data_IF_010304096727
#
_entry.id   IF_010304096727
#
_cell.length_a   1.000
_cell.length_b   1.000
_cell.length_c   1.000
_cell.angle_alpha   90.00
_cell.angle_beta   90.00
_cell.angle_gamma   90.00
#
_symmetry.space_group_name_H-M   'P 1'
#
loop_
_entity.id
_entity.type
_entity.pdbx_description
1 polymer ?
#
# COMPACT_ATOMS: atom_id res chain seq x y z
N UNK A 1 4.05 -0.73 -4.96
CA UNK A 1 3.95 -1.57 -5.95
C UNK A 1 4.55 -3.25 -5.58
N UNK A 2 3.70 -3.83 -5.50
CA UNK A 2 4.64 -5.36 -5.25
C UNK A 2 3.81 -5.43 -3.58
N UNK A 3 3.20 -4.73 -2.62
CA UNK A 3 3.05 -4.73 -1.13
C UNK A 3 4.28 -4.63 -0.32
N UNK A 4 4.27 -4.63 0.70
CA UNK A 4 5.14 -4.36 1.83
C UNK A 4 5.80 -5.84 1.92
N UNK A 5 6.96 -5.66 1.65
CA UNK A 5 8.16 -7.04 1.87
C UNK A 5 8.21 -8.05 2.92
N UNK A 6 7.78 -9.34 3.16
CA UNK A 6 7.47 -10.02 4.10
C UNK A 6 6.24 -9.87 4.88
N UNK A 7 5.15 -8.63 4.41
CA UNK A 7 3.93 -8.35 5.02
C UNK A 7 2.98 -9.02 3.85
N UNK A 8 2.78 -8.31 2.87
CA UNK A 8 2.02 -8.35 1.82
C UNK A 8 1.18 -6.96 1.82
N UNK A 9 -0.22 -6.80 1.45
CA UNK A 9 -0.78 -5.79 0.94
C UNK A 9 -1.38 -5.20 2.26
N UNK A 10 -1.85 -4.07 2.67
CA UNK A 10 -2.96 -3.44 3.96
C UNK A 10 -3.85 -2.97 3.46
N UNK A 11 -5.08 -3.74 3.53
CA UNK A 11 -6.19 -3.41 3.39
C UNK A 11 -7.35 -2.27 4.35
N UNK A 12 -6.90 -2.46 5.25
CA UNK A 12 -7.14 -1.92 6.49
C UNK A 12 -6.77 -1.09 6.87
N UNK A 13 -7.60 -0.34 7.33
CA UNK A 13 -6.62 1.38 8.48
C UNK A 13 -5.39 1.36 9.15
N UNK A 14 -5.12 2.10 8.31
CA UNK A 14 -3.24 2.34 8.68
C UNK A 14 -2.89 3.52 9.60
N UNK A 15 -1.79 3.68 10.53
CA UNK A 15 -1.28 4.71 10.99
C UNK A 15 0.12 4.67 10.37
N UNK A 16 0.73 5.78 10.37
CA UNK A 16 1.46 6.35 9.72
C UNK A 16 2.81 6.69 11.12
N UNK A 17 3.64 6.49 11.53
CA UNK A 17 4.34 6.61 13.01
C UNK A 17 5.51 6.92 12.09
N UNK A 18 6.13 8.26 12.64
CA UNK A 18 7.64 9.13 12.36
C UNK A 18 8.55 7.90 13.06
N UNK A 19 9.62 7.24 12.47
CA UNK A 19 10.71 6.81 12.74
C UNK A 19 10.75 5.35 12.04
N UNK A 20 11.38 4.26 13.60
CA UNK A 20 11.27 2.87 13.66
C UNK A 20 10.38 2.78 15.14
N UNK A 21 9.46 1.71 14.79
CA UNK A 21 8.69 1.07 15.51
C UNK A 21 9.86 -0.59 16.71
N UNK A 22 9.22 -0.87 17.84
CA UNK A 22 9.73 -1.77 17.97
C UNK A 22 9.80 -3.48 17.34
N UNK A 23 10.66 -3.72 16.66
CA UNK A 23 10.75 -4.99 16.60
C UNK A 23 10.15 -5.33 15.06
N UNK A 24 10.29 -6.11 14.37
CA UNK A 24 10.35 -6.63 12.98
C UNK A 24 8.73 -6.62 12.78
N UNK A 25 8.69 -6.67 11.04
CA UNK A 25 7.02 -6.67 10.60
C UNK A 25 5.88 -7.93 11.13
N UNK A 26 4.75 -7.17 10.85
CA UNK A 26 4.01 -8.76 11.32
C UNK A 26 3.64 -8.58 12.60
N UNK A 27 4.49 -8.00 13.24
CA UNK A 27 4.53 -7.70 15.39
C UNK A 27 2.80 -7.29 15.76
N UNK A 28 2.66 -7.54 16.82
CA UNK A 28 1.33 -6.82 16.97
C UNK A 28 1.83 -5.58 17.85
N UNK A 29 1.38 -4.57 17.82
CA UNK A 29 2.19 -3.64 18.45
C UNK A 29 0.84 -2.81 19.82
N UNK A 30 1.24 -2.78 20.73
CA UNK A 30 0.10 -1.87 21.65
C UNK A 30 0.20 -0.42 21.72
N UNK A 31 -0.25 0.37 20.33
CA UNK A 31 0.03 1.73 21.48
C UNK A 31 -0.27 2.30 22.54
N UNK A 32 -0.14 3.51 23.06
CA UNK A 32 -0.69 3.85 24.23
C UNK A 32 -0.51 5.15 24.33
N UNK A 33 -1.25 5.89 24.72
CA UNK A 33 -1.18 7.60 24.83
C UNK A 33 -0.18 8.10 25.29
N UNK A 34 1.17 9.42 25.40
CA UNK A 34 1.47 9.48 25.97
C UNK A 34 1.31 10.20 27.92
N UNK A 35 2.03 9.83 28.40
CA UNK A 35 1.71 10.08 29.91
C UNK A 35 1.85 11.25 30.36
N UNK A 36 2.59 11.92 29.47
CA UNK A 36 3.04 13.34 29.74
C UNK A 36 2.64 14.29 28.86
N UNK A 37 2.52 15.43 29.01
CA UNK A 37 1.71 16.65 27.89
C UNK A 37 2.82 16.74 27.17
N UNK A 38 2.58 16.95 25.42
CA UNK A 38 3.53 17.18 25.32
C UNK A 38 3.39 18.65 24.90
N UNK A 39 4.28 19.52 24.86
CA UNK A 39 4.70 20.87 25.20
C UNK A 39 5.82 21.18 23.88
N UNK A 40 6.23 20.51 23.37
CA UNK A 40 7.61 20.91 22.45
C UNK A 40 7.04 20.91 20.97
N UNK A 41 6.80 22.29 20.54
CA UNK A 41 7.06 22.50 18.73
C UNK A 41 7.09 21.69 17.97
N UNK A 42 7.79 20.81 17.72
CA UNK A 42 8.10 18.84 17.33
C UNK A 42 6.70 18.57 17.19
N UNK A 43 6.21 18.66 18.54
CA UNK A 43 4.87 17.73 18.66
C UNK A 43 3.49 18.12 18.48
N UNK A 44 3.48 19.93 18.68
CA UNK A 44 2.29 20.10 18.58
C UNK A 44 2.15 20.78 16.75
N UNK A 45 3.21 20.64 16.01
CA UNK A 45 2.77 20.62 14.60
C UNK A 45 2.16 20.12 13.91
N UNK A 46 1.07 20.44 13.21
CA UNK A 46 0.40 20.05 12.19
C UNK A 46 0.79 19.30 10.97
N UNK A 47 0.42 18.08 10.78
CA UNK A 47 1.44 17.37 10.25
C UNK A 47 0.76 17.88 8.38
N UNK A 48 1.09 17.91 7.49
CA UNK A 48 0.51 18.02 6.51
C UNK A 48 1.72 16.99 5.13
N UNK A 49 1.56 15.90 4.79
CA UNK A 49 2.04 15.16 4.03
C UNK A 49 2.16 15.46 2.29
N UNK A 50 3.30 16.27 1.70
CA UNK A 50 2.99 16.61 0.71
C UNK A 50 3.66 14.91 -0.65
N UNK A 51 4.21 13.86 -0.17
CA UNK A 51 4.69 12.75 -0.96
C UNK A 51 4.49 11.50 0.20
N UNK A 52 4.54 10.83 -0.29
CA UNK A 52 4.61 9.48 0.19
C UNK A 52 5.05 7.75 -0.27
N UNK A 53 6.29 7.79 -0.30
CA UNK A 53 6.97 7.28 -1.69
C UNK A 53 6.16 5.54 -1.77
N UNK A 54 5.64 5.08 -2.52
CA UNK A 54 4.75 3.62 -2.68
C UNK A 54 5.81 2.96 -3.79
N UNK A 55 6.83 2.90 -3.68
CA UNK A 55 8.26 2.37 -4.66
C UNK A 55 7.93 1.13 -4.47
N UNK A 56 8.51 0.04 -5.02
CA UNK A 56 8.46 -1.25 -4.92
C UNK A 56 10.18 -0.94 -3.54
N UNK A 57 9.89 -1.65 -2.27
CA UNK A 57 11.28 -1.89 -1.29
C UNK A 57 11.71 -3.11 -1.09
N UNK A 58 11.18 -4.45 -2.43
CA UNK A 58 11.91 -5.10 -2.65
C UNK A 58 13.28 -5.06 -3.96
N UNK A 59 14.62 -4.72 -3.53
CA UNK A 59 15.30 -4.42 -4.36
C UNK A 59 15.11 -3.04 -4.75
N UNK A 60 16.14 -2.34 -5.85
CA UNK A 60 15.87 -0.67 -6.13
C UNK A 60 14.15 -0.08 -6.71
N UNK A 61 13.94 0.32 -6.26
CA UNK A 61 12.65 0.56 -6.52
C UNK A 61 12.75 1.86 -7.33
N UNK A 62 12.04 1.99 -8.45
CA UNK A 62 12.40 3.08 -9.40
C UNK A 62 10.91 3.67 -10.01
N UNK A 63 10.00 3.59 -9.96
CA UNK A 63 8.36 4.01 -9.81
C UNK A 63 7.94 4.04 -8.87
N UNK A 64 6.61 4.76 -8.94
CA UNK A 64 5.53 5.06 -7.89
C UNK A 64 4.35 4.12 -7.95
N UNK A 65 3.66 4.23 -9.10
CA UNK A 65 2.44 3.75 -9.87
C UNK A 65 2.93 2.50 -10.70
N UNK A 66 2.19 1.90 -10.67
CA UNK A 66 1.87 0.55 -12.05
C UNK A 66 2.10 1.41 -13.54
N UNK A 67 1.21 2.46 -13.72
CA UNK A 67 0.84 2.91 -14.93
C UNK A 67 2.00 3.94 -15.14
N UNK A 68 3.20 4.47 -14.04
CA UNK A 68 4.17 5.09 -14.78
C UNK A 68 5.25 4.26 -15.60
N UNK A 69 5.62 2.77 -14.43
CA UNK A 69 6.20 1.38 -14.81
C UNK A 69 5.81 1.03 -16.22
N UNK A 70 4.45 1.18 -16.69
CA UNK A 70 4.13 0.69 -18.11
C UNK A 70 3.93 1.44 -19.13
N UNK A 71 4.02 3.11 -18.94
CA UNK A 71 4.40 4.14 -19.81
C UNK A 71 5.74 4.42 -19.65
N UNK A 72 6.67 4.32 -19.13
CA UNK A 72 8.20 3.50 -19.34
C UNK A 72 9.03 2.82 -20.19
N UNK A 73 7.96 1.77 -19.49
CA UNK A 73 8.46 0.41 -20.69
C UNK A 73 8.03 0.26 -22.46
N UNK A 74 6.82 1.29 -21.83
CA UNK A 74 5.98 0.71 -23.55
C UNK A 74 5.35 -0.66 -23.28
N UNK A 75 5.14 -0.79 -25.17
CA UNK A 75 4.47 -2.22 -25.54
C UNK A 75 5.42 -3.20 -25.40
N UNK A 76 6.12 -3.50 -24.15
CA UNK A 76 6.88 -4.36 -24.52
C UNK A 76 7.22 -5.18 -22.82
N UNK A 77 6.51 -6.96 -23.04
CA UNK A 77 5.98 -7.68 -21.57
C UNK A 77 4.91 -7.23 -21.11
N UNK A 78 4.10 -8.18 -21.92
CA UNK A 78 2.65 -8.95 -21.15
C UNK A 78 3.61 -9.56 -19.82
N UNK A 79 3.87 -9.33 -18.69
CA UNK A 79 3.59 -9.96 -17.22
C UNK A 79 1.77 -10.55 -17.42
N UNK A 80 1.93 -11.87 -18.10
CA UNK A 80 0.53 -12.81 -18.19
C UNK A 80 0.36 -13.20 -16.60
N UNK A 81 -0.72 -12.16 -16.41
CA UNK A 81 -1.11 -12.77 -14.73
C UNK A 81 -2.86 -12.17 -15.15
N UNK A 82 -3.43 -12.68 -16.59
CA UNK A 82 -4.95 -12.98 -16.33
C UNK A 82 -5.15 -13.51 -17.89
N UNK A 83 -4.82 -14.39 -18.14
CA UNK A 83 -5.20 -15.54 -18.78
C UNK A 83 -5.48 -17.14 -17.95
N UNK A 84 -6.19 -17.21 -16.73
CA UNK A 84 -6.58 -17.68 -16.11
C UNK A 84 -7.64 -17.22 -14.25
N UNK A 85 -8.30 -16.77 -15.28
CA UNK A 85 -9.96 -16.50 -14.21
C UNK A 85 -11.23 -17.38 -15.24
N UNK A 86 -11.09 -18.52 -14.55
CA UNK A 86 -12.47 -19.29 -14.99
C UNK A 86 -13.87 -18.95 -15.88
N UNK A 87 -13.53 -20.19 -16.80
CA UNK A 87 -14.98 -19.69 -17.95
C UNK A 87 -16.29 -19.98 -16.62
N UNK A 88 -17.38 -18.66 -17.18
CA UNK A 88 -18.55 -18.85 -16.63
C UNK A 88 -19.30 -17.70 -15.68
N UNK A 89 -19.64 -16.43 -16.64
CA UNK A 89 -20.89 -16.10 -15.76
C UNK A 89 -21.50 -15.19 -17.09
N UNK A 90 -22.16 -16.08 -18.00
CA UNK A 90 -23.39 -15.32 -18.83
C UNK A 90 -24.30 -16.52 -18.17
N UNK A 91 -25.27 -15.46 -17.26
CA UNK A 91 -26.33 -16.48 -16.94
C UNK A 91 -27.44 -15.07 -16.73
N UNK A 92 -28.41 -15.29 -17.42
CA UNK A 92 -29.73 -13.57 -18.05
C UNK A 92 -29.92 -12.86 -16.94
N UNK A 93 -30.32 -12.14 -17.04
CA UNK A 93 -31.24 -11.17 -16.44
C UNK A 93 -32.65 -11.68 -16.79
N UNK A 94 -33.21 -11.92 -15.39
CA UNK A 94 -34.75 -11.94 -15.44
C UNK A 94 -35.30 -10.91 -16.11
N UNK A 95 -36.06 -10.92 -17.14
CA UNK A 95 -37.21 -10.14 -17.31
C UNK A 95 -38.38 -10.93 -17.87
N UNK A 96 -39.61 -11.26 -16.80
CA UNK A 96 -40.88 -11.18 -17.75
C UNK A 96 -41.59 -10.85 -16.77
N UNK A 97 -42.44 -10.51 -17.39
CA UNK A 97 -43.72 -9.46 -16.60
C UNK A 97 -44.60 -10.13 -16.16
#
# INVERSE_FOLDING_TARGET
>A
MGGFPHYGVVNEDYLLIKGCCVGPKKRVVTLRQSLLKQTSRLALEEIKLKFIDTSSKFGHGRFQTTEEKNKYFGIGVLMNQTKFFFQVSEFSFGQVA
#
